data_IF_217250951731
#
_entry.id   IF_217250951731
#
_cell.length_a   1.000
_cell.length_b   1.000
_cell.length_c   1.000
_cell.angle_alpha   90.00
_cell.angle_beta   90.00
_cell.angle_gamma   90.00
#
_symmetry.space_group_name_H-M   'P 1'
#
loop_
_entity.id
_entity.type
_entity.pdbx_description
1 polymer ?
#
# COMPACT_ATOMS: atom_id res chain seq x y z
N UNK A 1 -46.21 -10.50 -48.16
CA UNK A 1 -44.98 -9.40 -47.99
C UNK A 1 -44.82 -9.04 -46.37
N UNK A 2 -44.26 -9.36 -45.48
CA UNK A 2 -44.04 -8.99 -43.79
C UNK A 2 -42.66 -8.85 -43.59
N UNK A 3 -42.60 -7.43 -43.19
CA UNK A 3 -41.26 -7.16 -42.84
C UNK A 3 -41.29 -7.07 -41.22
N UNK A 4 -39.74 -8.15 -40.65
CA UNK A 4 -39.57 -8.11 -39.20
C UNK A 4 -39.00 -6.83 -39.04
N UNK A 5 -39.66 -5.82 -37.80
CA UNK A 5 -38.85 -5.03 -37.30
C UNK A 5 -38.18 -5.84 -36.41
N UNK A 6 -36.62 -5.72 -36.20
CA UNK A 6 -35.38 -5.77 -35.24
C UNK A 6 -35.27 -4.55 -34.35
N UNK A 7 -36.02 -4.87 -33.23
CA UNK A 7 -35.37 -3.93 -31.80
C UNK A 7 -34.43 -4.33 -31.24
N UNK A 8 -32.94 -3.49 -31.81
CA UNK A 8 -31.96 -4.05 -31.29
C UNK A 8 -31.80 -3.53 -29.80
N UNK A 9 -31.82 -4.14 -29.37
CA UNK A 9 -31.75 -3.82 -27.51
C UNK A 9 -29.84 -3.11 -27.37
N UNK A 10 -29.95 -1.82 -27.15
CA UNK A 10 -28.59 -1.40 -26.64
C UNK A 10 -28.00 -1.82 -25.25
N UNK A 11 -26.95 -2.93 -25.48
CA UNK A 11 -26.46 -3.59 -23.97
C UNK A 11 -26.01 -2.08 -23.42
N UNK A 12 -26.81 -2.27 -21.79
CA UNK A 12 -26.43 -0.97 -20.84
C UNK A 12 -25.38 -1.40 -20.42
N UNK A 13 -23.72 -1.22 -20.79
CA UNK A 13 -22.25 -1.28 -20.24
C UNK A 13 -22.70 0.04 -19.04
N UNK A 14 -22.87 -0.57 -17.82
CA UNK A 14 -22.28 -0.19 -16.64
C UNK A 14 -20.81 -0.08 -16.47
N UNK A 15 -20.13 1.23 -17.21
CA UNK A 15 -18.89 1.47 -16.80
C UNK A 15 -19.13 2.03 -15.38
N UNK A 16 -17.71 1.08 -14.66
CA UNK A 16 -17.21 1.49 -13.40
C UNK A 16 -16.48 2.89 -13.89
N UNK A 17 -16.72 3.65 -12.82
CA UNK A 17 -15.89 5.01 -13.34
C UNK A 17 -15.29 5.17 -11.88
N UNK A 18 -13.73 5.32 -11.62
CA UNK A 18 -13.23 5.40 -10.31
C UNK A 18 -13.19 6.76 -10.16
N UNK A 19 -13.06 7.63 -9.30
CA UNK A 19 -12.66 8.76 -8.32
C UNK A 19 -11.59 9.16 -7.75
N UNK A 20 -10.64 9.83 -8.27
CA UNK A 20 -10.05 10.56 -7.43
C UNK A 20 -9.38 12.01 -7.25
N UNK A 21 -8.76 12.46 -6.29
CA UNK A 21 -8.50 13.57 -6.09
C UNK A 21 -7.16 14.24 -5.92
N UNK A 22 -6.61 14.95 -6.37
CA UNK A 22 -5.33 15.73 -6.16
C UNK A 22 -5.33 17.39 -6.04
N UNK A 23 -5.35 17.58 -5.00
CA UNK A 23 -5.87 19.13 -4.60
C UNK A 23 -6.79 19.33 -4.97
N UNK A 24 -7.20 20.02 -6.30
CA UNK A 24 -8.17 21.21 -6.45
C UNK A 24 -8.79 19.76 -8.06
N UNK A 25 -7.37 19.27 -8.31
CA UNK A 25 -7.89 18.38 -9.38
C UNK A 25 -9.05 17.33 -9.00
N UNK A 26 -9.83 17.26 -10.06
CA UNK A 26 -10.75 16.00 -10.14
C UNK A 26 -10.10 14.75 -11.61
N UNK A 27 -9.75 13.54 -10.55
CA UNK A 27 -9.53 12.68 -11.63
C UNK A 27 -10.49 11.61 -11.72
N UNK A 28 -10.98 11.05 -13.00
CA UNK A 28 -12.07 9.98 -13.47
C UNK A 28 -11.34 9.13 -14.49
N UNK A 29 -11.33 8.06 -13.98
CA UNK A 29 -10.95 6.68 -14.87
C UNK A 29 -11.65 5.98 -14.83
N UNK A 30 -12.34 5.24 -16.26
CA UNK A 30 -13.50 4.79 -16.69
C UNK A 30 -12.27 3.33 -17.08
N UNK A 31 -13.03 1.79 -16.76
CA UNK A 31 -12.94 0.83 -17.18
C UNK A 31 -12.01 0.43 -18.74
N UNK A 32 -12.45 0.88 -19.41
CA UNK A 32 -11.86 1.35 -21.02
C UNK A 32 -10.32 2.18 -20.93
N UNK A 33 -9.96 2.81 -19.48
CA UNK A 33 -8.51 3.29 -19.38
C UNK A 33 -8.56 4.62 -19.77
N UNK A 34 -10.27 5.32 -20.09
CA UNK A 34 -10.14 6.82 -20.09
C UNK A 34 -10.01 7.34 -18.81
N UNK A 35 -9.10 8.59 -19.28
CA UNK A 35 -8.75 9.37 -18.33
C UNK A 35 -9.20 10.63 -17.94
N UNK A 36 -10.16 10.90 -17.45
CA UNK A 36 -10.72 12.98 -17.19
C UNK A 36 -10.13 13.46 -16.08
N UNK A 37 -9.20 14.64 -16.38
CA UNK A 37 -9.05 15.60 -15.22
C UNK A 37 -10.30 16.60 -15.38
N UNK A 38 -10.69 17.10 -14.39
CA UNK A 38 -11.81 17.99 -14.01
C UNK A 38 -13.00 18.07 -15.25
N UNK A 39 -13.12 17.01 -15.69
CA UNK A 39 -14.06 16.73 -16.96
C UNK A 39 -14.07 16.79 -18.11
N UNK A 40 -12.41 17.29 -18.41
CA UNK A 40 -11.64 17.17 -19.93
C UNK A 40 -10.85 15.90 -20.16
N UNK A 41 -11.44 15.17 -21.15
CA UNK A 41 -10.53 13.99 -21.52
C UNK A 41 -9.30 14.09 -21.69
N UNK A 42 -8.57 13.52 -21.04
CA UNK A 42 -6.27 13.22 -21.08
C UNK A 42 -6.34 12.51 -22.18
N UNK A 43 -6.62 12.99 -23.68
CA UNK A 43 -5.96 12.33 -24.49
C UNK A 43 -4.47 11.40 -24.56
N UNK A 44 -4.66 10.43 -23.89
CA UNK A 44 -4.09 9.51 -23.46
C UNK A 44 -3.42 9.14 -25.25
N UNK A 45 -2.20 10.25 -25.74
CA UNK A 45 -1.54 9.17 -26.48
C UNK A 45 -0.65 8.14 -25.44
N UNK A 46 -1.46 6.59 -26.50
CA UNK A 46 -1.28 5.94 -25.85
C UNK A 46 0.29 5.69 -26.25
N UNK A 47 1.52 5.66 -25.52
CA UNK A 47 2.62 5.84 -25.59
C UNK A 47 2.46 3.91 -25.55
N UNK A 48 2.43 3.50 -26.78
CA UNK A 48 2.79 1.99 -27.27
C UNK A 48 4.20 2.07 -26.32
N UNK A 49 4.58 0.78 -25.30
CA UNK A 49 5.61 0.18 -24.84
C UNK A 49 6.12 0.44 -26.17
N UNK A 50 7.72 1.48 -26.15
CA UNK A 50 8.86 1.26 -26.92
C UNK A 50 9.07 -0.63 -26.92
N UNK A 51 8.97 -0.47 -27.88
CA UNK A 51 9.79 -2.43 -27.88
C UNK A 51 10.77 -2.30 -27.32
N UNK A 52 10.97 -2.78 -26.46
CA UNK A 52 12.12 -3.36 -25.63
C UNK A 52 12.91 -4.28 -26.14
N UNK A 53 13.77 -3.94 -27.03
CA UNK A 53 14.66 -4.79 -27.37
C UNK A 53 15.65 -5.57 -26.47
N UNK A 54 15.07 -6.41 -26.01
CA UNK A 54 15.68 -7.35 -25.07
C UNK A 54 16.77 -7.54 -26.15
N UNK A 55 17.95 -7.93 -25.21
CA UNK A 55 19.48 -7.96 -25.90
C UNK A 55 19.20 -9.75 -25.23
N UNK A 56 19.56 -10.20 -26.43
CA UNK A 56 19.81 -12.23 -26.14
C UNK A 56 20.69 -12.56 -24.94
N UNK A 57 19.92 -13.10 -24.14
CA UNK A 57 20.81 -13.57 -23.25
C UNK A 57 22.25 -14.30 -23.89
N UNK A 58 23.28 -14.54 -22.83
CA UNK A 58 24.20 -15.45 -23.68
C UNK A 58 23.97 -16.76 -23.18
N UNK A 59 23.75 -17.83 -23.75
CA UNK A 59 23.70 -19.20 -23.68
C UNK A 59 24.91 -19.60 -23.05
N UNK A 60 24.69 -19.74 -21.47
CA UNK A 60 25.50 -20.80 -20.94
C UNK A 60 24.70 -21.76 -20.11
N UNK A 61 24.35 -23.19 -20.65
CA UNK A 61 24.31 -23.82 -19.37
C UNK A 61 24.78 -24.45 -18.66
N UNK A 62 24.51 -24.73 -17.68
CA UNK A 62 24.30 -25.67 -16.64
C UNK A 62 23.10 -25.81 -15.69
N UNK A 63 21.98 -26.47 -15.87
CA UNK A 63 21.43 -27.21 -14.87
C UNK A 63 21.79 -28.25 -14.21
N UNK A 64 21.29 -27.17 -12.64
CA UNK A 64 21.36 -28.04 -11.45
C UNK A 64 19.92 -27.69 -10.83
N UNK A 65 19.14 -28.02 -11.17
CA UNK A 65 18.08 -29.07 -10.24
C UNK A 65 18.04 -28.60 -8.68
N UNK A 66 17.62 -27.94 -8.14
CA UNK A 66 17.05 -28.02 -6.95
C UNK A 66 15.43 -27.56 -6.93
N UNK A 67 14.78 -28.31 -7.41
CA UNK A 67 13.66 -28.21 -7.33
C UNK A 67 13.46 -28.50 -5.65
N UNK A 68 13.50 -27.88 -4.85
CA UNK A 68 12.90 -27.63 -3.21
C UNK A 68 11.23 -27.47 -2.92
N UNK A 69 10.97 -28.10 -3.59
CA UNK A 69 9.40 -27.81 -2.96
C UNK A 69 8.95 -26.98 -1.97
N UNK A 70 8.68 -25.60 -2.67
CA UNK A 70 8.11 -24.28 -1.81
C UNK A 70 6.73 -25.39 -1.28
N UNK A 71 6.86 -25.19 0.21
CA UNK A 71 5.85 -25.85 1.68
C UNK A 71 4.33 -24.67 0.98
N UNK A 72 4.12 -24.93 -0.05
CA UNK A 72 2.00 -24.15 -0.45
C UNK A 72 1.59 -25.19 0.06
N UNK A 73 0.50 -24.94 0.45
CA UNK A 73 -0.08 -25.66 1.01
C UNK A 73 -0.59 -26.34 2.76
N UNK A 74 0.09 -25.78 3.28
CA UNK A 74 -0.78 -25.76 5.02
C UNK A 74 -0.35 -24.24 5.67
N UNK A 75 -0.42 -23.44 4.51
CA UNK A 75 -1.43 -21.65 5.34
C UNK A 75 -2.46 -21.96 6.54
N UNK A 76 -1.84 -22.60 7.54
CA UNK A 76 -2.68 -22.49 8.75
C UNK A 76 -4.01 -21.53 8.80
N UNK A 77 -5.36 -22.23 9.10
CA UNK A 77 -6.34 -21.16 8.63
C UNK A 77 -6.56 -20.30 10.34
N UNK A 78 -5.30 -19.69 10.12
CA UNK A 78 -5.35 -19.04 11.57
C UNK A 78 -6.46 -17.81 11.25
N UNK A 79 -7.55 -17.66 12.17
CA UNK A 79 -7.97 -16.39 12.45
C UNK A 79 -7.06 -15.32 12.03
N UNK A 80 -7.31 -14.65 10.92
CA UNK A 80 -7.05 -13.36 10.76
C UNK A 80 -7.66 -12.25 11.00
N UNK A 81 -7.32 -12.10 12.62
CA UNK A 81 -8.19 -10.71 13.47
C UNK A 81 -7.36 -9.63 13.14
N UNK A 82 -7.80 -8.92 12.22
CA UNK A 82 -7.25 -7.19 11.65
C UNK A 82 -7.33 -6.63 12.84
N UNK A 83 -8.25 -6.44 13.78
CA UNK A 83 -7.96 -5.34 15.01
C UNK A 83 -7.41 -6.12 16.54
N UNK A 84 -6.79 -7.00 16.50
CA UNK A 84 -6.31 -7.34 17.84
C UNK A 84 -5.04 -7.72 16.98
N UNK A 85 -4.51 -7.22 15.80
CA UNK A 85 -3.20 -6.77 15.20
C UNK A 85 -2.74 -5.65 15.23
N UNK A 86 -3.67 -4.50 15.38
CA UNK A 86 -3.80 -3.05 15.45
C UNK A 86 -3.06 -2.74 16.65
N UNK A 87 -4.23 -3.37 17.81
CA UNK A 87 -4.07 -3.12 18.97
C UNK A 87 -2.52 -3.23 19.77
N UNK A 88 -2.29 -4.56 19.26
CA UNK A 88 -1.18 -5.03 19.48
C UNK A 88 0.22 -4.40 19.52
N UNK A 89 0.11 -3.60 17.92
CA UNK A 89 0.73 -2.93 17.22
C UNK A 89 1.06 -1.33 18.39
N UNK A 90 -0.40 -0.98 18.40
CA UNK A 90 -0.52 0.38 19.59
C UNK A 90 0.00 0.16 21.16
N UNK A 91 -0.41 -0.92 21.25
CA UNK A 91 0.46 -1.42 23.11
C UNK A 91 2.09 -1.43 22.47
N UNK A 92 2.31 -2.08 21.54
CA UNK A 92 3.81 -1.92 21.42
C UNK A 92 4.39 -0.44 21.23
N UNK A 93 3.97 0.52 20.33
CA UNK A 93 4.15 1.42 20.00
C UNK A 93 4.39 2.45 21.25
N UNK A 94 3.30 2.33 22.51
CA UNK A 94 3.56 2.78 23.65
C UNK A 94 4.01 2.14 24.83
N UNK A 95 4.92 0.91 24.38
CA UNK A 95 6.56 0.73 25.45
C UNK A 95 7.68 1.39 25.43
N UNK A 96 7.85 1.48 26.23
CA UNK A 96 9.28 2.26 26.88
C UNK A 96 8.71 3.33 28.19
N UNK A 97 10.19 3.70 28.27
CA UNK A 97 9.79 5.42 29.24
C UNK A 97 10.05 6.51 28.45
N UNK A 98 9.81 7.58 28.68
CA UNK A 98 9.76 8.92 27.94
C UNK A 98 9.66 8.73 26.19
N UNK A 99 8.44 8.23 26.19
CA UNK A 99 7.17 8.33 24.62
C UNK A 99 6.59 9.61 24.71
N UNK A 100 7.79 10.47 23.75
CA UNK A 100 7.60 11.74 22.94
C UNK A 100 6.05 11.34 22.26
N UNK A 101 4.91 12.10 22.24
CA UNK A 101 3.81 11.87 21.12
C UNK A 101 4.15 11.35 19.47
N UNK A 102 5.32 11.86 19.60
CA UNK A 102 6.30 11.88 17.91
C UNK A 102 6.68 10.63 17.70
N UNK A 103 7.21 10.32 18.89
CA UNK A 103 7.89 8.93 19.35
C UNK A 103 6.94 7.89 19.03
N UNK A 104 5.99 7.94 19.79
CA UNK A 104 4.58 7.09 19.63
C UNK A 104 4.19 6.95 17.97
N UNK A 105 4.06 7.98 17.38
CA UNK A 105 3.87 8.07 15.70
C UNK A 105 4.22 7.16 14.90
N UNK A 106 5.89 8.28 14.91
CA UNK A 106 6.43 7.29 14.46
C UNK A 106 6.51 5.41 14.61
N UNK A 107 6.56 5.28 16.00
CA UNK A 107 6.45 3.07 16.20
C UNK A 107 5.24 3.01 15.48
N UNK A 108 4.12 3.88 15.80
CA UNK A 108 3.01 3.17 15.30
C UNK A 108 2.64 2.92 13.92
N UNK A 109 3.32 3.72 13.06
CA UNK A 109 3.42 4.17 11.64
C UNK A 109 4.13 2.47 10.58
N UNK A 110 5.38 2.91 11.43
CA UNK A 110 5.73 1.67 11.48
C UNK A 110 5.88 -0.21 11.28
N UNK A 111 4.49 0.14 12.71
CA UNK A 111 3.93 -1.13 12.93
C UNK A 111 2.86 -1.65 12.03
N UNK A 112 2.39 -0.52 12.00
CA UNK A 112 1.06 -0.36 11.19
C UNK A 112 1.85 -0.94 9.35
N UNK A 113 2.54 -0.26 9.18
CA UNK A 113 3.51 -0.49 8.07
C UNK A 113 3.79 -2.12 7.69
N UNK A 114 4.34 -2.70 8.80
CA UNK A 114 4.50 -4.07 8.92
C UNK A 114 3.15 -4.57 8.99
N UNK A 115 2.67 -4.45 9.38
CA UNK A 115 0.95 -5.66 9.45
C UNK A 115 0.52 -5.43 8.06
N UNK A 116 0.39 -4.35 7.14
CA UNK A 116 -0.07 -4.34 5.97
C UNK A 116 1.40 -4.98 4.96
N UNK A 117 2.42 -5.17 5.30
CA UNK A 117 3.13 -6.07 4.63
C UNK A 117 2.87 -7.28 4.56
N UNK A 118 2.46 -7.76 5.72
CA UNK A 118 2.46 -9.47 6.06
C UNK A 118 0.58 -9.54 5.68
N UNK A 119 0.04 -9.35 5.30
CA UNK A 119 -1.43 -9.17 4.91
C UNK A 119 -1.59 -10.01 4.33
N UNK A 120 -2.41 -11.22 4.45
CA UNK A 120 -2.36 -12.19 3.24
C UNK A 120 -3.30 -11.35 2.45
N UNK A 121 -3.17 -11.94 1.27
CA UNK A 121 -3.96 -10.87 -0.40
C UNK A 121 -5.30 -10.90 -0.04
N UNK A 122 -6.18 -11.91 0.24
CA UNK A 122 -8.00 -12.10 0.60
C UNK A 122 -7.84 -11.06 1.69
N UNK A 123 -7.24 -10.43 3.01
CA UNK A 123 -7.88 -9.48 3.91
C UNK A 123 -7.08 -8.06 3.52
N UNK A 124 -5.99 -7.97 2.50
CA UNK A 124 -5.01 -7.07 2.48
C UNK A 124 -6.23 -6.03 2.37
N UNK A 125 -7.01 -5.56 1.49
CA UNK A 125 -7.88 -4.64 1.33
C UNK A 125 -8.60 -4.16 2.76
N UNK A 126 -9.22 -4.57 3.17
CA UNK A 126 -9.55 -4.81 4.85
C UNK A 126 -8.87 -4.04 5.87
N UNK A 127 -7.72 -4.57 5.60
CA UNK A 127 -6.39 -4.32 6.64
C UNK A 127 -5.96 -2.62 6.46
N UNK A 128 -6.13 -2.23 4.98
CA UNK A 128 -5.30 -1.25 4.77
C UNK A 128 -6.50 -0.54 5.07
N UNK A 129 -7.99 -0.58 4.95
CA UNK A 129 -9.06 0.68 5.59
C UNK A 129 -9.55 0.38 6.84
N UNK A 130 -9.16 -0.68 7.69
CA UNK A 130 -8.96 -0.34 9.30
C UNK A 130 -7.89 0.44 9.64
N UNK A 131 -6.66 -0.07 8.84
CA UNK A 131 -5.16 1.14 9.15
C UNK A 131 -5.36 2.45 9.06
N UNK A 132 -6.25 2.71 8.09
CA UNK A 132 -6.42 4.00 7.86
C UNK A 132 -7.47 4.91 8.19
N UNK A 133 -8.63 3.88 8.96
CA UNK A 133 -9.47 4.64 10.00
C UNK A 133 -8.66 4.78 11.35
N UNK A 134 -7.33 4.45 11.63
CA UNK A 134 -6.69 4.26 13.05
C UNK A 134 -5.64 5.70 12.48
N UNK A 135 -5.43 6.08 11.46
CA UNK A 135 -4.49 7.53 11.33
C UNK A 135 -3.21 6.74 10.21
N UNK A 136 -3.20 5.75 9.74
CA UNK A 136 -2.25 5.04 9.09
C UNK A 136 -2.03 5.77 8.22
N UNK A 137 -0.84 6.27 7.64
CA UNK A 137 -0.16 7.22 6.46
C UNK A 137 0.53 6.89 5.87
N UNK A 138 0.46 5.83 4.33
CA UNK A 138 1.13 5.55 3.47
C UNK A 138 1.90 6.98 2.90
N UNK A 139 3.21 6.34 3.35
CA UNK A 139 4.18 7.49 3.12
C UNK A 139 4.24 8.39 4.13
N UNK A 140 4.26 8.53 5.55
CA UNK A 140 4.62 8.96 6.65
C UNK A 140 6.29 9.09 6.76
N UNK A 141 6.42 10.26 6.62
CA UNK A 141 7.96 10.18 6.54
C UNK A 141 8.15 11.06 8.15
N UNK A 142 9.11 10.06 8.54
CA UNK A 142 9.38 10.65 10.04
C UNK A 142 10.75 11.95 9.75
N UNK A 143 9.54 12.76 10.52
CA UNK A 143 10.28 13.87 10.49
C UNK A 143 12.41 14.06 11.32
N UNK A 144 13.47 14.51 10.35
CA UNK A 144 14.30 14.64 11.36
C UNK A 144 14.58 15.28 12.19
N UNK A 145 14.81 15.08 13.49
CA UNK A 145 14.46 15.63 14.92
C UNK A 145 16.00 16.57 14.79
N UNK A 146 17.16 16.32 13.72
CA UNK A 146 18.21 16.34 14.06
C UNK A 146 19.41 16.26 15.35
N UNK A 147 20.10 16.76 14.94
CA UNK A 147 21.12 16.53 16.33
C UNK A 147 20.75 17.25 17.60
N UNK A 148 21.32 16.71 18.59
CA UNK A 148 20.49 16.79 19.72
C UNK A 148 19.46 16.26 20.65
N UNK A 149 18.68 15.37 19.72
CA UNK A 149 17.67 14.15 20.12
C UNK A 149 18.10 13.19 20.48
N UNK A 150 17.52 12.44 21.17
CA UNK A 150 17.82 10.75 21.40
C UNK A 150 16.46 9.98 20.26
N UNK A 151 17.38 9.00 19.47
CA UNK A 151 16.93 8.43 18.57
C UNK A 151 15.93 7.30 19.33
N UNK A 152 16.23 6.92 20.56
CA UNK A 152 15.54 5.60 21.13
C UNK A 152 13.96 6.63 21.52
N UNK A 153 14.66 7.57 22.56
CA UNK A 153 13.06 8.59 23.13
C UNK A 153 12.33 9.66 22.44
N UNK A 154 13.23 10.23 21.40
CA UNK A 154 12.92 11.71 20.64
C UNK A 154 12.97 12.57 22.00
N UNK A 155 13.90 12.65 22.93
CA UNK A 155 13.76 13.92 23.79
C UNK A 155 14.86 14.03 23.64
N UNK A 156 15.31 14.92 23.96
CA UNK A 156 16.75 15.91 23.90
C UNK A 156 17.94 15.04 24.37
N UNK A 157 18.70 14.95 24.19
CA UNK A 157 19.98 13.84 24.60
C UNK A 157 20.58 14.64 26.19
N UNK A 158 20.60 15.74 26.65
CA UNK A 158 20.69 16.19 27.58
C UNK A 158 19.97 16.02 28.99
N UNK A 159 18.69 15.76 28.68
CA UNK A 159 17.38 15.25 29.60
C UNK A 159 17.16 13.96 29.41
N UNK A 160 17.70 12.83 28.24
CA UNK A 160 17.78 11.89 28.12
C UNK A 160 18.06 11.00 29.16
N UNK A 161 16.73 10.21 29.84
CA UNK A 161 16.84 8.97 30.82
C UNK A 161 17.46 7.63 30.48
N UNK A 162 17.61 7.40 29.31
CA UNK A 162 17.51 6.05 28.15
C UNK A 162 19.53 5.51 28.78
N UNK A 163 19.91 6.31 29.70
CA UNK A 163 21.31 5.72 29.57
C UNK A 163 22.20 5.87 28.33
N UNK A 164 22.14 6.29 27.01
CA UNK A 164 22.80 6.23 26.12
C UNK A 164 23.73 7.33 26.02
N UNK A 165 23.19 8.22 26.28
CA UNK A 165 23.92 9.76 26.03
C UNK A 165 24.74 10.32 27.40
N UNK A 166 25.02 9.53 28.28
CA UNK A 166 25.48 9.71 29.72
C UNK A 166 27.12 9.23 29.50
#
# INVERSE_FOLDING_TARGET
>A
MAAESGVQRAAVVTAQVWYGRFGDMLIETCVDGTVWINGEPVAGKRSQPAAVTTPSPPTSAQAEDEAGARPDAAAQDQPYDCDALIQAAEDKAFAGCGLSDWLWEQRVQAYYAGILARAPAQHRQRTVQALLARGYEPGYVSPDLGPGYCSRTGIDEHYCTCGYHL
#
